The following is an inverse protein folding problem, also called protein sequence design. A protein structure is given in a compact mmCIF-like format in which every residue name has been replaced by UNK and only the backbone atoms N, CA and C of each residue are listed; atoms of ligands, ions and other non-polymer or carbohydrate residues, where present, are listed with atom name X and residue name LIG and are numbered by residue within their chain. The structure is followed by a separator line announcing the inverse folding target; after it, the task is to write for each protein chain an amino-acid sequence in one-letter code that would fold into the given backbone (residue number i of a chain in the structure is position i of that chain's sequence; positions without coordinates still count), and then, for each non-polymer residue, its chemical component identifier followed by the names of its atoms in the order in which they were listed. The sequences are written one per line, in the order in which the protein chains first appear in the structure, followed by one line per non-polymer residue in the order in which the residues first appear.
data_IF_050315477331
#
_entry.id   IF_050315477331
#
_cell.length_a   1.000
_cell.length_b   1.000
_cell.length_c   1.000
_cell.angle_alpha   90.00
_cell.angle_beta   90.00
_cell.angle_gamma   90.00
#
_symmetry.space_group_name_H-M   'P 1'
#
loop_
_entity.id
_entity.type
_entity.pdbx_description
1 polymer ?
#
# COMPACT_ATOMS: atom_id res chain seq x y z
N UNK A 1 -11.32 -9.90 -4.59
CA UNK A 1 -10.76 -10.71 -3.14
C UNK A 1 -9.11 -10.71 -3.89
N UNK A 2 -8.16 -10.02 -3.13
CA UNK A 2 -6.88 -9.46 -3.40
C UNK A 2 -5.88 -10.70 -3.37
N UNK A 3 -5.08 -11.25 -4.28
CA UNK A 3 -4.43 -12.29 -4.12
C UNK A 3 -3.49 -12.42 -2.46
N UNK A 4 -3.36 -11.35 -2.19
CA UNK A 4 -2.20 -11.30 -0.94
C UNK A 4 -2.92 -11.74 0.09
N UNK A 5 -4.12 -11.48 0.44
CA UNK A 5 -4.62 -11.73 1.71
C UNK A 5 -4.94 -13.51 1.43
N UNK A 6 -5.22 -13.92 0.65
CA UNK A 6 -5.25 -15.26 0.23
C UNK A 6 -4.10 -16.26 0.16
N UNK A 7 -3.05 -15.73 -0.01
CA UNK A 7 -1.62 -15.99 0.17
C UNK A 7 -1.18 -16.12 1.49
N UNK A 8 -1.71 -15.37 1.98
CA UNK A 8 -1.61 -15.05 3.85
C UNK A 8 -2.05 -16.25 4.35
N UNK A 9 -3.03 -16.27 4.26
CA UNK A 9 -4.22 -17.50 4.67
C UNK A 9 -4.00 -18.83 4.75
N UNK A 10 -2.88 -18.55 3.55
CA UNK A 10 -2.82 -20.15 3.51
C UNK A 10 -1.22 -20.44 3.95
N UNK A 11 -0.58 -19.51 3.93
CA UNK A 11 0.97 -19.67 4.96
C UNK A 11 0.58 -20.04 6.38
N UNK A 12 -0.54 -19.38 6.84
CA UNK A 12 -0.74 -19.30 7.93
C UNK A 12 -1.52 -20.62 8.54
N UNK A 13 -2.16 -20.98 7.82
CA UNK A 13 -2.46 -21.82 7.82
C UNK A 13 -1.20 -23.13 8.19
N UNK A 14 -0.42 -23.05 7.41
CA UNK A 14 0.80 -23.69 7.46
C UNK A 14 1.91 -23.45 8.66
N UNK A 15 1.41 -22.35 8.65
CA UNK A 15 2.56 -22.13 10.03
C UNK A 15 2.29 -22.18 11.22
N UNK A 16 0.66 -22.30 11.33
CA UNK A 16 -0.26 -22.82 12.54
C UNK A 16 0.02 -24.47 12.65
N UNK A 17 -0.02 -25.46 11.49
CA UNK A 17 -0.05 -26.69 11.62
C UNK A 17 1.66 -27.05 12.04
N UNK A 18 2.43 -26.26 11.46
CA UNK A 18 4.12 -26.73 12.62
C UNK A 18 4.38 -26.22 13.78
N UNK A 19 3.58 -25.09 14.40
CA UNK A 19 3.75 -24.57 15.41
C UNK A 19 2.28 -24.73 16.58
N UNK A 20 2.22 -25.59 18.09
CA UNK A 20 1.59 -25.61 18.34
C UNK A 20 0.16 -24.30 18.94
N UNK A 21 -1.05 -24.42 18.48
CA UNK A 21 -2.35 -23.18 18.83
C UNK A 21 -2.45 -22.87 20.02
N UNK A 22 -1.45 -21.48 20.16
CA UNK A 22 -1.62 -20.66 21.01
C UNK A 22 -2.18 -19.40 19.66
N UNK A 23 -3.43 -18.89 19.59
CA UNK A 23 -3.94 -17.80 19.24
C UNK A 23 -3.28 -16.54 19.98
N UNK A 24 -2.27 -16.10 19.05
CA UNK A 24 -1.54 -15.12 20.00
C UNK A 24 -1.97 -13.71 19.17
N UNK A 25 -2.46 -12.35 19.61
CA UNK A 25 -2.65 -11.38 19.08
C UNK A 25 -1.50 -10.92 18.12
N UNK A 26 -0.08 -11.71 18.53
CA UNK A 26 0.66 -11.04 17.29
C UNK A 26 0.33 -11.50 15.73
N UNK A 27 0.15 -12.70 15.56
CA UNK A 27 -0.85 -13.32 14.55
C UNK A 27 -1.76 -11.94 13.18
N UNK A 28 -2.85 -11.58 14.01
CA UNK A 28 -3.93 -10.47 14.12
C UNK A 28 -3.16 -9.25 13.71
N UNK A 29 -1.73 -8.69 14.21
CA UNK A 29 -1.18 -7.67 13.74
C UNK A 29 0.00 -7.89 12.77
N UNK A 30 0.16 -9.41 12.73
CA UNK A 30 0.79 -9.84 11.18
C UNK A 30 0.12 -8.97 10.14
N UNK A 31 -1.02 -9.77 10.17
CA UNK A 31 -2.03 -9.84 9.03
C UNK A 31 -2.36 -8.43 8.36
N UNK A 32 -2.43 -7.43 9.61
CA UNK A 32 -2.78 -6.15 9.48
C UNK A 32 -1.56 -5.70 8.51
N UNK A 33 -0.50 -5.69 9.16
CA UNK A 33 0.42 -5.19 8.59
C UNK A 33 0.65 -5.10 6.72
N UNK A 34 0.44 -6.52 6.47
CA UNK A 34 0.35 -7.55 5.02
C UNK A 34 -0.54 -6.66 4.19
N UNK A 35 -1.81 -6.65 4.82
CA UNK A 35 -3.16 -6.06 4.21
C UNK A 35 -3.16 -4.65 3.59
N UNK A 36 -2.87 -3.34 4.68
CA UNK A 36 -2.03 -2.57 4.55
C UNK A 36 -0.86 -2.55 3.34
N UNK A 37 0.05 -2.95 2.82
CA UNK A 37 1.32 -2.56 2.56
C UNK A 37 0.71 -3.16 0.82
N UNK A 38 -0.68 -4.19 0.83
CA UNK A 38 -0.45 -4.71 -0.42
C UNK A 38 -1.60 -3.57 -0.96
N UNK A 39 -2.20 -3.07 -0.17
CA UNK A 39 -3.21 -2.22 -0.33
C UNK A 39 -2.46 -0.75 -1.26
N UNK A 40 -1.62 -0.20 0.02
CA UNK A 40 -0.48 0.81 -0.30
C UNK A 40 0.12 0.58 -1.94
N UNK A 41 0.52 -0.35 -2.01
CA UNK A 41 1.67 -0.68 -3.52
C UNK A 41 0.47 -0.58 -4.75
N UNK A 42 -0.92 -0.80 -4.35
CA UNK A 42 -1.94 -0.81 -5.50
C UNK A 42 -2.65 0.29 -5.51
N UNK A 43 -2.56 1.32 -4.51
CA UNK A 43 -2.38 2.96 -4.28
C UNK A 43 -1.19 3.44 -4.93
N UNK A 44 -0.41 2.66 -5.04
CA UNK A 44 0.90 3.51 -5.68
C UNK A 44 1.59 3.71 -6.78
N UNK A 45 0.78 2.16 -7.47
CA UNK A 45 0.98 1.96 -8.73
C UNK A 45 0.72 3.09 -9.70
N UNK A 46 -0.67 3.40 -10.26
CA UNK A 46 -0.58 4.62 -10.52
C UNK A 46 0.39 6.13 -11.09
N UNK A 47 1.05 5.96 -9.55
CA UNK A 47 1.66 7.55 -9.48
C UNK A 47 3.64 6.92 -9.82
N UNK A 48 4.04 5.47 -9.60
CA UNK A 48 5.27 5.12 -9.97
C UNK A 48 5.62 4.56 -11.56
N UNK A 49 4.45 4.12 -12.04
CA UNK A 49 4.72 3.50 -13.03
C UNK A 49 5.01 4.53 -14.32
N UNK A 50 5.52 4.20 -15.39
CA UNK A 50 5.52 5.13 -16.03
C UNK A 50 4.53 5.25 -17.35
N UNK A 51 3.52 4.28 -17.24
CA UNK A 51 2.50 4.65 -17.97
C UNK A 51 1.15 4.98 -17.27
N UNK A 52 0.52 6.32 -17.58
CA UNK A 52 -0.56 6.99 -17.58
C UNK A 52 -1.54 6.24 -16.82
N UNK A 53 -2.28 6.59 -15.98
CA UNK A 53 -3.60 5.78 -15.29
C UNK A 53 -4.60 6.30 -15.79
N UNK A 54 -5.41 5.60 -16.28
CA UNK A 54 -6.83 6.28 -17.12
C UNK A 54 -7.62 6.55 -15.75
N UNK A 55 -7.45 6.40 -14.31
CA UNK A 55 -7.87 7.02 -13.17
C UNK A 55 -7.51 6.39 -11.54
N UNK A 56 -7.34 7.22 -10.81
CA UNK A 56 -7.29 6.59 -9.26
C UNK A 56 -8.33 6.70 -8.19
N UNK A 57 -7.99 6.31 -6.98
CA UNK A 57 -9.02 6.78 -6.31
C UNK A 57 -8.52 8.01 -5.73
N UNK A 58 -9.57 9.08 -5.39
CA UNK A 58 -9.09 10.21 -4.24
C UNK A 58 -8.85 9.97 -2.84
N UNK A 59 -8.97 9.11 -2.08
CA UNK A 59 -9.27 8.27 -1.39
C UNK A 59 -7.53 7.51 -1.21
N UNK A 60 -6.92 7.53 -2.13
CA UNK A 60 -5.87 6.45 -2.15
C UNK A 60 -4.34 7.39 -0.97
N UNK A 61 -3.98 7.00 -0.86
CA UNK A 61 -2.65 7.44 0.69
C UNK A 61 -1.80 8.48 -0.48
N UNK A 62 -0.95 8.11 -1.56
CA UNK A 62 -0.84 9.20 -2.07
C UNK A 62 -1.18 10.92 -2.63
N UNK A 63 -2.89 10.45 -2.66
CA UNK A 63 -3.73 11.75 -3.03
C UNK A 63 -3.80 12.27 -1.46
N UNK A 64 -4.22 11.75 -0.27
CA UNK A 64 -4.68 12.06 1.25
C UNK A 64 -3.79 12.81 1.88
N UNK A 65 -2.32 11.73 1.38
CA UNK A 65 -0.71 13.33 2.04
C UNK A 65 -0.77 14.19 1.29
N UNK A 66 -0.81 14.02 0.25
CA UNK A 66 -0.75 15.48 -0.77
C UNK A 66 -1.52 16.86 -0.10
N UNK A 67 -3.14 16.17 -0.34
CA UNK A 67 -4.41 16.95 0.32
C UNK A 67 -3.82 17.56 1.45
N UNK A 68 -3.41 16.73 2.70
CA UNK A 68 -2.92 17.31 4.14
C UNK A 68 -1.26 17.41 3.78
N UNK A 69 -0.90 17.99 2.78
CA UNK A 69 0.49 18.96 2.59
C UNK A 69 -0.12 20.50 2.37
N UNK A 70 -0.72 20.47 1.04
CA UNK A 70 -0.88 21.26 0.68
C UNK A 70 -1.94 22.22 1.37
N UNK A 71 -2.91 21.59 2.06
CA UNK A 71 -4.27 22.05 2.50
C UNK A 71 -5.37 22.17 1.81
N UNK A 72 -6.48 22.00 2.46
CA UNK A 72 -8.19 22.22 1.83
C UNK A 72 -8.35 22.83 1.02
N UNK A 73 -7.98 24.06 1.02
CA UNK A 73 -8.10 25.40 -0.14
C UNK A 73 -7.25 25.06 -0.94
N UNK A 74 -6.21 24.89 -1.26
CA UNK A 74 -4.98 24.38 -2.54
C UNK A 74 -5.71 23.19 -3.15
N UNK A 75 -5.78 22.27 -1.99
CA UNK A 75 -6.52 20.88 -2.57
C UNK A 75 -8.00 21.28 -3.40
N UNK A 76 -8.91 22.08 -3.21
CA UNK A 76 -10.07 22.21 -3.91
C UNK A 76 -9.63 23.00 -5.42
N UNK A 77 -8.83 24.02 -5.06
CA UNK A 77 -8.58 24.77 -6.28
C UNK A 77 -7.87 23.32 -7.71
N UNK A 78 -6.43 22.90 -7.02
CA UNK A 78 -6.24 21.91 -7.80
C UNK A 78 -7.61 20.94 -8.71
N UNK A 79 -8.09 20.51 -7.58
CA UNK A 79 -9.79 19.90 -8.35
C UNK A 79 -10.27 20.62 -9.00
N UNK A 80 -10.68 21.37 -8.58
CA UNK A 80 -11.43 23.00 -9.95
C UNK A 80 -10.50 22.69 -11.57
N UNK A 81 -9.18 23.40 -11.20
CA UNK A 81 -8.19 22.99 -12.28
C UNK A 81 -8.24 21.65 -12.76
N UNK A 82 -8.18 20.62 -12.60
CA UNK A 82 -7.91 19.53 -12.97
C UNK A 82 -9.68 19.12 -13.74
N UNK A 83 -10.42 19.77 -13.65
CA UNK A 83 -12.03 19.60 -13.90
C UNK A 83 -11.75 20.26 -15.60
N UNK A 84 -12.39 19.31 -16.47
CA UNK A 84 -12.28 19.50 -17.83
C UNK A 84 -14.01 19.78 -18.49
N UNK A 85 -13.84 20.64 -19.57
CA UNK A 85 -15.19 21.24 -19.94
C UNK A 85 -16.81 20.38 -19.88
N UNK A 86 -16.52 19.00 -19.69
CA UNK A 86 -17.33 17.89 -19.28
C UNK A 86 -17.67 17.42 -18.19
N UNK A 87 -17.40 18.40 -17.17
CA UNK A 87 -17.45 18.67 -15.56
C UNK A 87 -16.87 16.56 -15.59
N UNK A 88 -15.77 16.24 -16.29
CA UNK A 88 -14.81 15.25 -16.11
C UNK A 88 -13.46 15.82 -15.64
N UNK A 89 -12.77 14.34 -14.50
CA UNK A 89 -11.80 15.27 -13.79
C UNK A 89 -10.81 14.60 -14.69
N UNK A 90 -9.60 15.61 -15.39
CA UNK A 90 -8.35 15.15 -15.81
C UNK A 90 -7.21 15.09 -14.58
N UNK A 91 -7.50 12.97 -14.82
CA UNK A 91 -6.46 12.21 -13.99
C UNK A 91 -4.89 12.18 -14.46
N UNK A 92 -5.03 13.14 -15.79
CA UNK A 92 -3.00 13.18 -15.87
C UNK A 92 -2.66 14.12 -15.25
N UNK A 93 -3.64 15.28 -15.49
CA UNK A 93 -2.88 17.14 -14.71
C UNK A 93 -3.10 16.55 -12.90
N UNK A 94 -4.26 16.23 -12.78
CA UNK A 94 -4.04 15.25 -10.94
C UNK A 94 -2.93 14.63 -10.57
N UNK A 95 -2.44 13.52 -11.07
CA UNK A 95 -1.60 12.59 -11.19
C UNK A 95 0.12 14.01 -11.50
N UNK A 96 -0.22 14.58 -12.07
CA UNK A 96 1.23 15.41 -12.05
C UNK A 96 1.61 16.75 -10.75
N UNK A 97 0.10 16.89 -10.61
CA UNK A 97 0.12 17.31 -9.22
C UNK A 97 0.76 17.15 -7.80
N UNK A 98 -0.17 15.66 -7.76
CA UNK A 98 0.46 14.70 -6.58
C UNK A 98 1.70 14.50 -6.70
N UNK A 99 2.29 13.49 -8.04
CA UNK A 99 3.59 13.86 -7.84
C UNK A 99 4.87 14.51 -7.57
N UNK A 100 4.27 15.42 -8.10
CA UNK A 100 5.16 17.10 -7.83
C UNK A 100 5.45 17.44 -6.78
N UNK A 101 4.59 17.02 -5.89
CA UNK A 101 4.92 17.18 -3.89
C UNK A 101 5.09 15.85 -3.28
N UNK A 102 4.89 15.86 -2.27
CA UNK A 102 5.51 14.77 -0.81
C UNK A 102 4.33 13.64 -0.67
N UNK A 103 3.28 13.87 -1.54
CA UNK A 103 2.18 12.89 -1.50
C UNK A 103 2.54 11.50 -1.56
N UNK A 104 3.29 11.65 -2.53
CA UNK A 104 3.99 10.06 -3.09
C UNK A 104 5.21 9.58 -2.36
N UNK A 105 6.25 10.16 -1.93
CA UNK A 105 7.06 9.77 -1.34
C UNK A 105 6.88 9.03 0.25
N UNK A 106 5.39 10.18 0.84
CA UNK A 106 4.79 9.63 2.70
C UNK A 106 4.26 8.26 1.98
N UNK A 107 3.95 8.57 0.94
CA UNK A 107 2.91 7.19 0.90
C UNK A 107 4.14 5.94 0.65
N UNK A 108 4.78 5.78 -0.36
CA UNK A 108 6.45 4.90 -0.12
C UNK A 108 7.01 4.75 1.16
N UNK A 109 6.90 5.88 1.70
CA UNK A 109 7.42 5.45 3.66
C UNK A 109 6.65 4.78 4.26
N UNK A 110 5.13 5.00 3.97
CA UNK A 110 4.49 4.31 4.86
C UNK A 110 4.65 3.16 4.74
N UNK A 111 4.24 2.38 3.53
CA UNK A 111 4.65 1.39 2.66
C UNK A 111 5.69 0.45 3.39
N UNK A 112 6.87 1.06 3.16
CA UNK A 112 7.92 0.61 3.42
C UNK A 112 7.91 0.35 5.38
N UNK A 113 7.38 1.48 5.99
CA UNK A 113 7.43 1.00 7.36
C UNK A 113 6.62 -0.05 7.87
N UNK A 114 5.77 -0.42 7.10
CA UNK A 114 5.04 -1.39 7.28
C UNK A 114 5.44 -2.66 6.95
N UNK A 115 5.98 -2.31 5.76
CA UNK A 115 7.14 -3.81 5.33
C UNK A 115 8.07 -4.27 6.20
N UNK A 116 8.39 -3.32 7.48
CA UNK A 116 9.73 -3.78 7.63
C UNK A 116 8.70 -4.17 9.52
N UNK A 117 7.74 -3.66 9.54
CA UNK A 117 6.74 -4.22 10.80
C UNK A 117 6.66 -5.51 10.31
N UNK A 118 6.19 -6.22 9.33
CA UNK A 118 5.46 -7.57 8.98
C UNK A 118 6.73 -8.46 8.54
N UNK A 119 7.84 -7.85 8.04
CA UNK A 119 8.97 -8.10 8.21
C UNK A 119 9.59 -8.54 9.59
N UNK A 120 9.94 -8.20 10.41
CA UNK A 120 10.02 -8.06 11.71
C UNK A 120 9.28 -9.59 12.36
N UNK A 121 8.21 -8.92 11.86
CA UNK A 121 7.18 -10.11 12.66
C UNK A 121 7.22 -11.81 12.08
N UNK A 122 7.54 -11.70 10.49
CA UNK A 122 7.84 -12.84 9.96
C UNK A 122 9.06 -13.43 10.52
N UNK A 123 10.23 -12.82 10.90
CA UNK A 123 10.97 -13.36 11.32
C UNK A 123 11.12 -13.92 12.61
N UNK A 124 9.96 -13.85 13.47
CA UNK A 124 9.76 -14.41 14.96
C UNK A 124 9.36 -15.52 14.49
N UNK A 125 8.89 -16.03 13.24
CA UNK A 125 8.74 -17.98 12.92
C UNK A 125 10.11 -18.91 12.34
N UNK A 126 10.02 -19.62 13.30
CA UNK A 126 11.14 -20.83 12.58
C UNK A 126 11.10 -21.00 11.26
N UNK A 127 12.51 -20.65 10.39
CA UNK A 127 12.68 -21.21 9.34
C UNK A 127 12.01 -22.21 8.95
N UNK A 128 11.78 -21.70 7.79
CA UNK A 128 10.43 -22.47 7.05
C UNK A 128 10.15 -21.62 5.40
N UNK A 129 9.74 -22.68 4.33
CA UNK A 129 9.40 -22.33 3.11
C UNK A 129 8.35 -20.90 2.72
N UNK A 130 7.10 -21.58 4.01
CA UNK A 130 6.61 -20.32 4.47
C UNK A 130 6.61 -18.77 4.66
N UNK A 131 7.86 -19.37 5.64
CA UNK A 131 8.05 -17.93 5.94
C UNK A 131 9.04 -17.63 5.34
N UNK A 132 10.12 -18.07 4.07
CA UNK A 132 10.77 -17.59 3.01
C UNK A 132 10.10 -16.82 2.41
N UNK A 133 8.61 -17.82 1.97
CA UNK A 133 7.60 -16.93 0.66
C UNK A 133 6.91 -15.32 1.12
N UNK A 134 7.10 -15.69 2.85
CA UNK A 134 6.21 -14.41 3.33
C UNK A 134 7.26 -13.31 3.01
N UNK A 135 8.54 -13.42 3.16
CA UNK A 135 9.74 -12.52 3.38
C UNK A 135 9.84 -12.10 1.99
N UNK A 136 9.95 -12.53 0.92
CA UNK A 136 10.03 -12.72 -0.73
C UNK A 136 8.88 -11.25 -1.08
N UNK A 137 7.41 -11.99 -0.69
CA UNK A 137 6.20 -10.99 -0.37
C UNK A 137 6.51 -9.74 -0.31
N UNK A 138 6.51 -9.66 1.09
CA UNK A 138 7.02 -8.46 1.68
C UNK A 138 8.43 -7.35 1.40
N UNK A 139 9.37 -8.47 0.89
CA UNK A 139 10.02 -7.68 0.38
C UNK A 139 9.88 -6.96 -1.08
N UNK A 140 9.32 -7.41 -1.91
CA UNK A 140 8.90 -7.15 -3.43
C UNK A 140 7.74 -6.10 -3.44
N UNK A 141 7.10 -5.85 -2.29
CA UNK A 141 6.08 -4.53 -2.14
C UNK A 141 6.75 -3.13 -2.43
N UNK A 142 8.03 -3.38 -1.67
CA UNK A 142 8.71 -2.32 -1.52
C UNK A 142 9.50 -1.48 -2.78
N UNK A 143 9.90 -2.31 -4.05
CA UNK A 143 9.92 -2.19 -4.83
C UNK A 143 9.43 -1.57 -6.33
N UNK A 144 9.61 0.04 -5.86
CA UNK A 144 8.46 0.99 -6.83
C UNK A 144 9.55 1.07 -8.15
#
# INVERSE_FOLDING_TARGET
MSLGVSAWDQCDTGLQKENHPHHTPSILQQTAHFTLINRLNSELQPFVKSVEPTSFSLSAAPVVFHQQSVGTERWHQQLQLAQTSRSMLDYSKLLATVKSDKGVSSAVDLCCFHSNKALEAIQAFPASEARSALENIASAVTKF
#
